data_IF_407279999886
#
_entry.id   IF_407279999886
#
_cell.length_a   1.000
_cell.length_b   1.000
_cell.length_c   1.000
_cell.angle_alpha   90.00
_cell.angle_beta   90.00
_cell.angle_gamma   90.00
#
_symmetry.space_group_name_H-M   'P 1'
#
loop_
_entity.id
_entity.type
_entity.pdbx_description
1 polymer ?
#
# COMPACT_ATOMS: atom_id res chain seq x y z
N UNK A 1 -7.21 -21.46 -0.96
CA UNK A 1 -7.77 -20.27 -0.67
C UNK A 1 -6.52 -18.89 -0.34
N UNK A 2 -5.23 -19.15 -0.53
CA UNK A 2 -4.38 -18.10 -0.55
C UNK A 2 -4.16 -17.53 -2.66
N UNK A 3 -4.25 -18.47 -3.14
CA UNK A 3 -4.58 -17.96 -4.50
C UNK A 3 -5.27 -16.78 -5.10
N UNK A 4 -6.43 -16.96 -4.57
CA UNK A 4 -7.89 -16.21 -4.71
C UNK A 4 -7.59 -14.31 -3.62
N UNK A 5 -6.85 -14.48 -2.94
CA UNK A 5 -6.37 -13.53 -2.32
C UNK A 5 -5.43 -12.48 -2.67
N UNK A 6 -4.24 -13.27 -3.47
CA UNK A 6 -3.47 -12.76 -4.06
C UNK A 6 -3.51 -12.01 -5.32
N UNK A 7 -4.70 -12.63 -6.26
CA UNK A 7 -5.39 -12.20 -7.39
C UNK A 7 -6.15 -10.87 -7.41
N UNK A 8 -6.35 -10.69 -5.80
CA UNK A 8 -7.15 -8.98 -5.89
C UNK A 8 -6.65 -8.23 -4.60
N UNK A 9 -5.76 -8.39 -3.94
CA UNK A 9 -5.09 -8.15 -3.00
C UNK A 9 -3.43 -7.28 -3.92
N UNK A 10 -3.23 -7.94 -4.90
CA UNK A 10 -2.07 -7.09 -5.56
C UNK A 10 -2.50 -6.22 -6.38
N UNK A 11 -3.76 -6.09 -7.38
CA UNK A 11 -4.10 -4.96 -8.47
C UNK A 11 -5.03 -3.96 -7.23
N UNK A 12 -5.64 -3.76 -6.40
CA UNK A 12 -5.89 -3.24 -5.14
C UNK A 12 -4.80 -2.26 -5.07
N UNK A 13 -3.72 -3.26 -4.47
CA UNK A 13 -2.48 -2.02 -3.99
C UNK A 13 -1.83 -1.22 -5.20
N UNK A 14 -1.86 -1.23 -6.43
CA UNK A 14 -1.51 -0.51 -7.45
C UNK A 14 -2.42 0.35 -8.09
N UNK A 15 -3.71 0.02 -7.98
CA UNK A 15 -4.58 1.04 -8.23
C UNK A 15 -4.77 1.87 -7.19
N UNK A 16 -4.74 1.95 -5.38
CA UNK A 16 -5.32 2.79 -4.53
C UNK A 16 -3.88 3.43 -4.58
N UNK A 17 -2.32 3.04 -4.72
CA UNK A 17 -1.44 3.54 -4.60
C UNK A 17 -1.13 4.20 -5.51
N UNK A 18 -1.77 3.88 -7.07
CA UNK A 18 -1.70 5.00 -8.06
C UNK A 18 -2.31 5.73 -8.13
N UNK A 19 -3.45 5.67 -7.75
CA UNK A 19 -4.21 7.35 -7.34
C UNK A 19 -4.29 8.01 -6.33
N UNK A 20 -3.05 7.72 -5.25
CA UNK A 20 -2.34 8.53 -4.38
C UNK A 20 -1.17 8.95 -5.11
N UNK A 21 -0.73 8.27 -5.74
CA UNK A 21 0.52 8.73 -6.68
C UNK A 21 0.28 10.10 -7.70
N UNK A 22 -0.83 10.00 -8.14
CA UNK A 22 -1.86 11.08 -8.66
C UNK A 22 -1.76 12.08 -7.97
N UNK A 23 -2.61 11.98 -7.10
CA UNK A 23 -2.98 13.22 -5.75
C UNK A 23 -1.71 13.53 -5.38
N UNK A 24 -0.68 13.21 -5.07
CA UNK A 24 0.72 13.63 -4.65
C UNK A 24 1.13 14.14 -5.99
N UNK A 25 1.47 13.99 -7.08
CA UNK A 25 2.19 14.34 -8.13
C UNK A 25 1.36 15.99 -8.47
N UNK A 26 -0.19 15.82 -8.48
CA UNK A 26 -1.12 17.26 -8.41
C UNK A 26 -0.94 17.80 -7.33
N UNK A 27 -0.01 17.67 -5.86
CA UNK A 27 0.01 18.28 -4.64
C UNK A 27 1.54 19.15 -4.96
N UNK A 28 2.11 17.92 -5.79
CA UNK A 28 3.71 18.89 -5.87
C UNK A 28 4.09 19.80 -6.99
N UNK A 29 2.52 19.44 -7.89
CA UNK A 29 2.66 20.88 -8.91
C UNK A 29 2.15 21.94 -8.65
N UNK A 30 1.03 21.70 -7.25
CA UNK A 30 0.98 22.94 -6.58
C UNK A 30 1.90 23.63 -5.70
N UNK A 31 2.97 22.93 -5.48
CA UNK A 31 4.32 23.56 -4.80
C UNK A 31 3.94 22.74 -4.04
N UNK A 32 3.61 22.01 -3.34
CA UNK A 32 3.67 21.06 -1.77
C UNK A 32 4.74 20.29 -1.66
N UNK A 33 6.13 20.71 -1.73
CA UNK A 33 7.04 20.11 -1.39
C UNK A 33 7.38 18.40 -0.59
N UNK A 34 6.88 18.75 0.10
CA UNK A 34 6.28 17.04 1.08
C UNK A 34 5.60 16.10 0.80
N UNK A 35 5.27 16.58 -0.99
CA UNK A 35 4.76 15.10 -1.50
C UNK A 35 5.84 14.41 -2.11
N UNK A 36 7.02 15.10 -2.42
CA UNK A 36 8.36 14.33 -2.72
C UNK A 36 8.51 13.04 -1.65
N UNK A 37 8.58 13.09 -0.42
CA UNK A 37 8.44 12.00 0.26
C UNK A 37 7.52 11.03 0.10
N UNK A 38 6.09 11.60 -0.28
CA UNK A 38 5.19 10.84 0.00
C UNK A 38 5.08 9.71 -1.57
N UNK A 39 5.49 10.77 -2.38
CA UNK A 39 5.89 9.99 -4.41
C UNK A 39 6.99 8.71 -4.22
N UNK A 40 7.94 8.97 -3.12
CA UNK A 40 8.88 8.31 -2.96
C UNK A 40 8.78 7.25 -2.19
N UNK A 41 7.63 6.95 -1.03
CA UNK A 41 7.74 6.04 -0.54
C UNK A 41 6.45 4.96 -2.00
N UNK A 42 5.43 5.49 -2.51
CA UNK A 42 5.03 5.01 -3.29
C UNK A 42 5.42 3.97 -4.22
N UNK A 43 7.01 5.06 -4.83
CA UNK A 43 7.55 4.15 -5.67
C UNK A 43 8.30 2.82 -5.03
N UNK A 44 8.29 3.33 -4.35
CA UNK A 44 9.51 1.70 -3.61
C UNK A 44 8.43 0.87 -3.10
N UNK A 45 7.17 1.13 -2.89
CA UNK A 45 5.93 0.13 -2.42
C UNK A 45 5.57 -0.56 -4.05
N UNK A 46 5.89 0.06 -5.17
CA UNK A 46 5.32 -0.60 -6.48
C UNK A 46 6.61 -1.15 -7.02
N UNK A 47 7.86 -0.68 -6.80
CA UNK A 47 9.30 -0.87 -7.23
C UNK A 47 9.24 -2.40 -6.66
N UNK A 48 9.15 -2.46 -5.09
CA UNK A 48 9.44 -3.31 -4.19
C UNK A 48 8.80 -4.80 -4.70
N UNK A 49 7.32 -4.47 -4.88
CA UNK A 49 6.02 -5.16 -4.95
C UNK A 49 6.17 -6.11 -6.62
N UNK A 50 6.75 -4.87 -7.37
CA UNK A 50 6.89 -5.46 -9.30
C UNK A 50 8.24 -6.49 -8.89
N UNK A 51 9.03 -6.19 -8.26
CA UNK A 51 10.46 -6.66 -8.00
C UNK A 51 10.76 -8.37 -7.37
N UNK A 52 9.15 -8.41 -6.55
CA UNK A 52 8.86 -9.86 -6.05
C UNK A 52 9.77 -10.02 -4.93
N UNK A 53 10.72 -8.78 -4.00
CA UNK A 53 11.30 -8.46 -3.16
C UNK A 53 10.64 -9.01 -1.65
N UNK A 54 11.07 -10.17 -1.24
CA UNK A 54 10.67 -11.15 -0.07
C UNK A 54 10.65 -9.93 1.51
N UNK A 55 11.17 -8.78 1.07
CA UNK A 55 11.16 -7.59 2.30
C UNK A 55 9.93 -6.76 1.46
N UNK A 56 9.47 -6.42 0.50
CA UNK A 56 8.27 -5.74 0.25
C UNK A 56 7.02 -5.79 0.94
N UNK A 57 6.66 -7.00 1.95
CA UNK A 57 5.51 -6.87 2.60
C UNK A 57 5.84 -6.00 4.06
N UNK A 58 7.22 -5.81 4.21
CA UNK A 58 7.76 -5.06 4.96
C UNK A 58 7.39 -3.12 5.23
N UNK A 59 7.63 -3.07 4.07
CA UNK A 59 7.23 -2.05 3.04
C UNK A 59 5.92 -1.32 3.39
N UNK A 60 4.88 -2.41 2.82
CA UNK A 60 3.61 -1.95 2.34
C UNK A 60 3.18 -2.50 4.38
N UNK A 61 3.75 -2.84 5.01
CA UNK A 61 2.97 -2.91 6.54
C UNK A 61 3.67 -1.22 7.48
N UNK A 62 4.40 -1.04 7.19
CA UNK A 62 5.15 -0.10 7.65
C UNK A 62 4.53 1.52 6.88
N UNK A 63 4.03 1.32 5.71
CA UNK A 63 2.89 2.12 4.83
C UNK A 63 1.73 2.28 5.62
N UNK A 64 1.44 1.08 5.35
CA UNK A 64 -0.24 0.74 5.98
C UNK A 64 -0.44 1.55 7.35
N UNK A 65 0.91 1.22 8.17
CA UNK A 65 1.18 1.43 9.69
C UNK A 65 0.55 3.15 9.90
N UNK A 66 1.38 3.73 8.98
CA UNK A 66 1.79 5.35 9.08
C UNK A 66 -0.22 5.73 8.64
N UNK A 67 -0.39 5.23 7.55
CA UNK A 67 -2.18 5.65 7.19
C UNK A 67 -3.06 5.21 8.42
N UNK A 68 -3.38 4.62 9.57
CA UNK A 68 -3.49 3.84 10.63
C UNK A 68 -3.78 5.04 11.32
N UNK A 69 -2.08 5.05 11.61
CA UNK A 69 -1.90 6.45 12.72
C UNK A 69 -2.33 7.60 12.38
N UNK A 70 -2.44 7.92 11.42
CA UNK A 70 -2.76 9.33 10.66
C UNK A 70 -4.33 9.12 11.14
N UNK A 71 -4.77 8.57 10.63
CA UNK A 71 -5.84 7.93 11.04
C UNK A 71 -7.27 8.38 11.85
N UNK A 72 -6.14 7.47 13.18
CA UNK A 72 -6.48 7.56 14.38
C UNK A 72 -6.06 8.97 15.04
N UNK A 73 -5.12 9.58 14.72
CA UNK A 73 -4.55 10.17 15.36
C UNK A 73 -6.06 11.87 15.29
N UNK A 74 -6.29 11.48 14.02
CA UNK A 74 -7.30 12.73 13.49
C UNK A 74 -8.85 12.21 13.83
N UNK A 75 -8.73 11.31 14.11
CA UNK A 75 -9.98 10.86 14.96
C UNK A 75 -10.13 11.15 16.45
N UNK A 76 -8.78 10.98 17.07
CA UNK A 76 -8.49 11.58 18.05
C UNK A 76 -9.04 12.94 18.49
N UNK A 77 -8.44 14.01 17.32
CA UNK A 77 -8.15 14.91 17.96
C UNK A 77 -9.47 15.80 16.96
N UNK A 78 -10.64 15.39 16.44
CA UNK A 78 -11.88 15.37 16.29
C UNK A 78 -12.43 15.10 17.54
N UNK A 79 -12.47 13.95 18.84
CA UNK A 79 -12.77 13.86 19.67
C UNK A 79 -12.33 14.71 20.79
N UNK A 80 -11.61 15.32 20.91
CA UNK A 80 -10.29 15.58 21.74
C UNK A 80 -10.66 17.69 22.11
N UNK A 81 -11.30 17.97 20.35
CA UNK A 81 -11.18 19.30 19.92
C UNK A 81 -12.79 19.77 19.49
N UNK A 82 -13.23 18.84 19.05
CA UNK A 82 -14.84 18.98 18.25
C UNK A 82 -14.74 19.15 17.06
N UNK A 83 -15.90 20.02 16.29
CA UNK A 83 -15.76 19.44 14.89
C UNK A 83 -15.00 20.70 14.53
N UNK A 84 -14.24 21.65 15.41
CA UNK A 84 -13.30 22.94 15.02
C UNK A 84 -12.49 22.05 14.62
N UNK A 85 -12.04 20.75 14.59
CA UNK A 85 -10.66 20.10 13.48
C UNK A 85 -11.16 19.82 12.54
N UNK A 86 -12.45 19.97 11.92
CA UNK A 86 -13.30 19.37 10.69
C UNK A 86 -13.04 20.34 9.58
N UNK A 87 -11.31 20.24 9.28
CA UNK A 87 -11.68 21.60 7.91
C UNK A 87 -12.25 21.33 6.75
N UNK A 88 -12.68 20.06 6.73
CA UNK A 88 -14.01 19.71 5.66
C UNK A 88 -14.27 18.18 5.99
N UNK A 89 -16.14 17.69 5.79
CA UNK A 89 -16.34 17.16 5.39
C UNK A 89 -15.81 15.73 4.68
N UNK A 90 -15.16 16.53 3.43
CA UNK A 90 -14.50 15.58 2.52
C UNK A 90 -13.56 15.01 2.87
N UNK A 91 -12.41 16.00 3.58
CA UNK A 91 -11.17 15.18 4.25
C UNK A 91 -11.47 14.31 5.57
N UNK A 92 -12.23 14.75 6.26
CA UNK A 92 -12.74 12.98 7.37
C UNK A 92 -13.11 12.35 6.40
N UNK A 93 -13.90 12.61 5.79
CA UNK A 93 -14.67 10.71 5.05
C UNK A 93 -12.96 10.32 3.91
N UNK A 94 -12.00 11.21 4.02
CA UNK A 94 -10.67 10.53 2.68
C UNK A 94 -9.79 9.74 4.00
N UNK A 95 -9.85 10.89 4.92
CA UNK A 95 -8.76 9.95 5.94
C UNK A 95 -9.14 8.79 6.41
N UNK A 96 -10.53 8.61 6.73
CA UNK A 96 -11.48 7.43 7.30
C UNK A 96 -11.27 6.35 6.20
N UNK A 97 -11.32 6.49 5.07
CA UNK A 97 -10.98 5.68 3.83
C UNK A 97 -9.64 5.16 3.43
N UNK A 98 -8.75 6.03 4.18
CA UNK A 98 -7.13 5.71 3.89
C UNK A 98 -7.00 4.92 5.44
N UNK A 99 -7.74 5.17 6.85
CA UNK A 99 -7.28 4.48 7.73
C UNK A 99 -7.85 2.70 7.60
N UNK A 100 -8.88 2.75 6.95
CA UNK A 100 -9.63 1.51 6.54
C UNK A 100 -8.88 0.81 5.16
N UNK A 101 -8.61 1.56 4.71
CA UNK A 101 -7.38 0.52 3.32
C UNK A 101 -6.01 0.01 3.91
N UNK A 102 -5.50 1.27 5.47
CA UNK A 102 -4.50 0.51 5.84
C UNK A 102 -4.28 0.12 6.60
N UNK A 103 -5.96 -0.66 7.54
CA UNK A 103 -6.33 -1.98 7.96
C UNK A 103 -6.05 -2.90 6.77
N UNK A 104 -6.52 -3.08 5.89
CA UNK A 104 -6.98 -3.87 4.74
C UNK A 104 -5.60 -4.06 4.53
N UNK A 105 -4.46 -3.64 4.04
CA UNK A 105 -3.47 -4.07 3.88
C UNK A 105 -2.32 -4.23 5.11
N UNK A 106 -2.06 -4.07 5.74
CA UNK A 106 -1.81 -4.01 6.73
C UNK A 106 -1.36 -5.90 7.22
N UNK A 107 -3.38 -6.24 7.47
CA UNK A 107 -3.85 -7.57 7.91
C UNK A 107 -2.86 -8.29 6.53
N UNK A 108 -3.07 -7.78 5.26
CA UNK A 108 -3.43 -9.07 4.28
C UNK A 108 -1.39 -8.95 3.46
N UNK A 109 -0.68 -8.05 4.45
CA UNK A 109 0.65 -7.57 3.84
C UNK A 109 1.60 -9.14 3.90
N UNK A 110 1.45 -9.62 4.80
CA UNK A 110 2.70 -10.68 5.32
C UNK A 110 1.88 -12.18 3.86
N UNK A 111 0.48 -12.50 3.96
CA UNK A 111 0.06 -13.27 3.49
C UNK A 111 0.41 -13.43 1.89
N UNK A 112 0.20 -12.19 1.03
CA UNK A 112 0.18 -11.78 -0.21
C UNK A 112 1.31 -11.41 -0.63
N UNK A 113 2.05 -10.93 0.05
CA UNK A 113 3.80 -10.68 -0.39
C UNK A 113 4.61 -11.79 0.06
N UNK A 114 4.62 -12.50 1.02
CA UNK A 114 5.61 -13.14 1.79
C UNK A 114 5.73 -14.81 0.55
N UNK A 115 4.29 -15.09 0.25
CA UNK A 115 4.28 -16.34 -0.69
C UNK A 115 4.50 -16.21 -1.80
N UNK A 116 5.39 -14.92 -2.50
CA UNK A 116 5.34 -14.79 -3.91
C UNK A 116 6.89 -14.69 -3.62
N UNK A 117 7.65 -15.76 -3.36
CA UNK A 117 9.11 -15.65 -2.91
C UNK A 117 9.87 -15.72 -4.48
N UNK A 118 11.08 -15.50 -4.51
CA UNK A 118 11.77 -15.51 -5.63
C UNK A 118 11.38 -17.11 -6.89
N UNK A 119 11.28 -16.19 -8.42
CA UNK A 119 10.48 -17.42 -8.81
C UNK A 119 11.66 -19.03 -8.78
N UNK A 120 10.83 -20.28 -7.69
CA UNK A 120 11.36 -21.02 -8.12
C UNK A 120 12.03 -21.41 -9.42
N UNK A 121 13.60 -21.44 -9.63
CA UNK A 121 14.29 -22.33 -10.54
C UNK A 121 14.05 -23.16 -11.09
N UNK A 122 12.74 -23.44 -11.80
CA UNK A 122 12.34 -24.76 -12.44
C UNK A 122 13.60 -25.10 -12.98
N UNK A 123 14.05 -26.47 -12.39
CA UNK A 123 15.29 -26.86 -13.14
C UNK A 123 14.53 -27.29 -14.63
N UNK A 124 15.45 -27.21 -15.40
CA UNK A 124 15.43 -27.48 -16.70
C UNK A 124 14.89 -29.14 -16.71
N UNK A 125 13.31 -29.21 -17.27
CA UNK A 125 13.29 -30.58 -17.67
C UNK A 125 14.14 -31.46 -18.72
N UNK A 126 14.80 -32.45 -18.05
CA UNK A 126 15.93 -32.83 -18.57
C UNK A 126 15.06 -33.98 -19.47
N UNK A 127 14.93 -33.64 -20.42
CA UNK A 127 14.23 -34.42 -21.46
C UNK A 127 14.72 -35.82 -21.19
N UNK A 128 14.14 -37.00 -20.89
CA UNK A 128 14.43 -38.36 -20.80
C UNK A 128 14.24 -38.68 -22.54
N UNK A 129 15.10 -38.50 -23.08
CA UNK A 129 15.03 -39.50 -24.43
C UNK A 129 14.92 -40.64 -24.35
N UNK A 130 13.42 -41.27 -24.30
CA UNK A 130 13.59 -42.87 -24.52
C UNK A 130 13.75 -42.57 -26.05
N UNK A 131 14.90 -43.76 -26.36
CA UNK A 131 15.09 -44.76 -27.17
C UNK A 131 16.49 -45.38 -26.83
#
# INVERSE_FOLDING_TARGET
>A
MQLKYETHYIPALYTIVGILLVVNLLALMSGAWLALIAIGIQVVIIASVYARKTWAYLVVRVWSAICILAGVLIWLAVLLRGFEFSHSAGYMIFQTLLLLVGLYFFKGAKVALMARGPAESTPPEMHQEDI
#
